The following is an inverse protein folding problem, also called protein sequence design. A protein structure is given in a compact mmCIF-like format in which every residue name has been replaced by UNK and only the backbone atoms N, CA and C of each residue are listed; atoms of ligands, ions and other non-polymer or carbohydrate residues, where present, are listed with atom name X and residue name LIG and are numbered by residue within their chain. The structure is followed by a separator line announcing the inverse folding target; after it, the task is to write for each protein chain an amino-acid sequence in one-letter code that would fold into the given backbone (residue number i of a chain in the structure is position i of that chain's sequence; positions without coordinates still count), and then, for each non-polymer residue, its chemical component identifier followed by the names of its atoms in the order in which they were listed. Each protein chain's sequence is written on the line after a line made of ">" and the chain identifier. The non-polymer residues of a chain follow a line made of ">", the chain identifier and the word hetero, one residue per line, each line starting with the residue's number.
data_IF_760388367488
#
_entry.id   IF_760388367488
#
_cell.length_a   1.000
_cell.length_b   1.000
_cell.length_c   1.000
_cell.angle_alpha   90.00
_cell.angle_beta   90.00
_cell.angle_gamma   90.00
#
_symmetry.space_group_name_H-M   'P 1'
#
loop_
_entity.id
_entity.type
_entity.pdbx_description
1 polymer ?
#
# COMPACT_ATOMS: atom_id res chain seq x y z
N UNK A 1 24.56 -35.29 -28.67
CA UNK A 1 23.57 -34.30 -28.37
C UNK A 1 24.03 -32.53 -29.12
N UNK A 2 23.29 -32.46 -30.36
CA UNK A 2 23.56 -31.23 -31.13
C UNK A 2 23.40 -30.22 -30.30
N UNK A 3 24.66 -29.16 -31.12
CA UNK A 3 25.15 -27.92 -30.36
C UNK A 3 24.12 -27.13 -30.69
N UNK A 4 23.13 -27.20 -31.07
CA UNK A 4 21.92 -25.90 -31.25
C UNK A 4 21.24 -25.68 -29.77
N UNK A 5 21.06 -26.70 -29.08
CA UNK A 5 20.46 -26.85 -27.56
C UNK A 5 21.53 -25.63 -26.47
N UNK A 6 22.96 -25.66 -27.14
CA UNK A 6 23.92 -24.96 -26.10
C UNK A 6 23.25 -23.44 -25.93
N UNK A 7 23.43 -22.82 -27.58
CA UNK A 7 22.64 -21.44 -28.09
C UNK A 7 21.53 -21.05 -27.81
N UNK A 8 20.71 -22.59 -27.48
CA UNK A 8 19.22 -21.71 -27.60
C UNK A 8 18.99 -21.24 -26.03
N UNK A 9 19.52 -22.24 -25.31
CA UNK A 9 19.42 -22.02 -23.55
C UNK A 9 19.42 -20.05 -23.12
N UNK A 10 21.10 -19.87 -23.76
CA UNK A 10 20.95 -18.11 -23.79
C UNK A 10 19.92 -17.52 -24.23
N UNK A 11 19.98 -18.13 -25.44
CA UNK A 11 18.98 -17.18 -26.05
C UNK A 11 17.56 -16.73 -25.59
N UNK A 12 16.90 -18.38 -24.82
CA UNK A 12 15.82 -18.38 -24.25
C UNK A 12 16.00 -17.07 -22.71
N UNK A 13 16.84 -17.11 -21.92
CA UNK A 13 17.08 -16.58 -21.23
C UNK A 13 16.92 -14.76 -21.31
N UNK A 14 17.55 -14.35 -22.86
CA UNK A 14 17.69 -13.26 -23.06
C UNK A 14 16.32 -12.75 -23.87
N UNK A 15 15.44 -13.80 -24.19
CA UNK A 15 14.01 -13.35 -24.84
C UNK A 15 13.19 -13.33 -23.55
N UNK A 16 13.32 -14.20 -22.19
CA UNK A 16 12.46 -13.97 -21.14
C UNK A 16 12.93 -12.64 -20.30
N UNK A 17 13.84 -11.99 -20.61
CA UNK A 17 14.69 -10.77 -19.97
C UNK A 17 13.68 -9.36 -20.33
N UNK A 18 12.48 -9.60 -21.21
CA UNK A 18 11.55 -8.68 -21.54
C UNK A 18 10.92 -7.26 -20.23
N UNK A 19 11.50 -6.58 -20.23
CA UNK A 19 11.29 -5.61 -19.05
C UNK A 19 9.95 -5.50 -18.60
N UNK A 20 9.17 -6.07 -17.15
CA UNK A 20 7.61 -5.84 -16.98
C UNK A 20 8.59 -4.47 -16.14
N UNK A 21 7.39 -3.68 -16.75
CA UNK A 21 7.67 -1.94 -16.17
C UNK A 21 6.40 -1.83 -15.19
N UNK A 22 7.06 -1.77 -13.93
CA UNK A 22 5.76 -2.03 -12.53
C UNK A 22 5.44 -0.55 -12.65
N UNK A 23 3.96 0.06 -13.51
CA UNK A 23 3.26 1.24 -13.30
C UNK A 23 3.00 1.00 -12.07
N UNK A 24 3.18 2.43 -11.01
CA UNK A 24 2.92 2.53 -10.07
C UNK A 24 1.65 3.52 -10.31
N UNK A 25 0.28 3.12 -9.94
CA UNK A 25 -0.58 4.24 -10.60
C UNK A 25 -0.66 5.68 -9.93
N UNK A 26 -0.67 6.34 -10.72
CA UNK A 26 -0.60 7.94 -9.67
C UNK A 26 -1.87 8.30 -9.76
N UNK A 27 -2.46 8.28 -8.75
CA UNK A 27 -3.54 8.85 -8.12
C UNK A 27 -3.07 10.51 -7.95
N UNK A 28 -4.20 11.66 -7.90
CA UNK A 28 -3.91 12.82 -7.42
C UNK A 28 -4.12 13.31 -5.99
N UNK A 29 -4.38 12.19 -5.62
CA UNK A 29 -4.18 12.16 -4.29
C UNK A 29 -3.45 11.27 -3.04
N UNK A 30 -2.11 11.60 -3.44
CA UNK A 30 -1.21 10.37 -3.45
C UNK A 30 -1.32 10.30 -1.55
N UNK A 31 -1.66 11.76 -0.79
CA UNK A 31 -1.39 11.84 0.42
C UNK A 31 -2.36 10.91 1.11
N UNK A 32 -3.49 10.47 0.39
CA UNK A 32 -4.33 9.01 1.27
C UNK A 32 -3.25 7.79 1.14
N UNK A 33 -2.30 7.88 1.13
CA UNK A 33 -1.55 6.39 1.21
C UNK A 33 -1.34 6.11 2.72
N UNK A 34 -1.11 7.81 3.43
CA UNK A 34 -0.28 8.08 4.61
C UNK A 34 -1.55 7.53 5.56
N UNK A 35 -1.19 6.77 6.16
CA UNK A 35 -2.22 6.41 7.27
C UNK A 35 -3.21 6.98 8.41
N UNK A 36 -3.75 6.41 8.92
CA UNK A 36 -4.35 7.36 9.97
C UNK A 36 -5.02 7.05 11.22
N UNK A 37 -4.71 7.69 12.54
CA UNK A 37 -4.66 6.98 13.59
C UNK A 37 -3.37 6.14 13.78
N UNK A 38 -3.00 6.76 15.00
CA UNK A 38 -1.61 5.99 15.44
C UNK A 38 -1.46 4.66 15.42
N UNK A 39 -2.99 3.66 16.28
CA UNK A 39 -3.26 2.87 16.34
C UNK A 39 -2.92 1.60 15.09
N UNK A 40 -3.47 2.23 14.07
CA UNK A 40 -3.95 1.25 12.70
C UNK A 40 -2.92 1.52 12.58
N UNK A 41 -2.02 2.56 11.86
CA UNK A 41 -0.60 2.54 11.72
C UNK A 41 0.37 1.91 12.40
N UNK A 42 0.49 1.78 13.39
CA UNK A 42 1.06 0.93 13.94
C UNK A 42 0.84 -0.72 14.01
N UNK A 43 -0.09 -0.99 13.40
CA UNK A 43 -0.89 -2.15 13.19
C UNK A 43 -0.79 -2.62 11.46
N UNK A 44 0.09 -1.55 10.71
CA UNK A 44 0.74 -1.72 9.65
C UNK A 44 -0.38 -1.32 8.62
N UNK A 45 -1.57 -0.32 8.50
CA UNK A 45 -2.19 0.03 8.16
C UNK A 45 -3.87 -0.78 8.14
N UNK A 46 -3.90 -1.90 9.06
CA UNK A 46 -4.72 -2.70 9.00
C UNK A 46 -6.14 -2.57 9.58
N UNK A 47 -6.55 -1.41 8.94
CA UNK A 47 -7.60 -0.51 9.76
C UNK A 47 -9.28 -1.11 8.94
N UNK A 48 -9.00 -1.57 7.94
CA UNK A 48 -10.29 -2.56 7.20
C UNK A 48 -11.25 -3.45 8.35
N UNK A 49 -10.74 -4.14 9.05
CA UNK A 49 -10.86 -5.12 9.77
C UNK A 49 -11.36 -4.55 11.16
N UNK A 50 -11.07 -3.56 11.71
CA UNK A 50 -10.96 -2.74 13.17
C UNK A 50 -10.60 -1.73 13.12
N UNK A 51 -10.87 -0.78 13.00
CA UNK A 51 -10.76 0.88 13.27
C UNK A 51 -11.28 1.49 14.53
N UNK A 52 -11.01 2.15 15.25
CA UNK A 52 -11.31 3.26 16.58
C UNK A 52 -12.16 4.32 15.28
N UNK A 53 -13.41 4.80 16.08
CA UNK A 53 -14.60 5.52 15.03
C UNK A 53 -13.72 6.65 14.59
N UNK A 54 -13.52 7.86 14.66
CA UNK A 54 -12.65 8.67 13.44
C UNK A 54 -11.65 8.01 12.51
N UNK A 55 -11.05 6.92 12.99
CA UNK A 55 -10.26 6.03 11.77
C UNK A 55 -11.16 5.47 11.12
N UNK A 56 -12.39 4.49 11.31
CA UNK A 56 -13.35 3.98 10.53
C UNK A 56 -13.92 4.84 8.72
N UNK A 57 -14.02 6.16 9.07
CA UNK A 57 -13.99 7.19 8.06
C UNK A 57 -12.87 6.40 6.85
N UNK A 58 -11.86 6.66 7.38
CA UNK A 58 -10.74 6.47 6.37
C UNK A 58 -10.56 4.91 5.88
N UNK A 59 -10.96 3.98 6.95
CA UNK A 59 -10.18 3.08 6.29
C UNK A 59 -11.46 2.32 6.06
N UNK A 60 -12.55 1.88 6.69
CA UNK A 60 -14.21 1.53 6.24
C UNK A 60 -14.85 1.71 7.16
N UNK A 61 -16.27 2.62 6.27
CA UNK A 61 -17.14 3.17 6.64
C UNK A 61 -18.21 2.71 7.49
N UNK A 62 -18.28 1.11 6.66
CA UNK A 62 -19.01 -0.03 7.36
C UNK A 62 -18.76 -0.12 8.86
N UNK A 63 -18.11 0.31 9.10
CA UNK A 63 -17.57 0.20 10.80
C UNK A 63 -18.10 0.90 11.87
N UNK A 64 -18.93 1.71 10.61
CA UNK A 64 -19.88 2.97 11.52
C UNK A 64 -20.92 2.32 12.03
N UNK A 65 -21.51 1.33 11.45
CA UNK A 65 -23.17 1.30 10.41
C UNK A 65 -23.62 0.92 12.52
N UNK A 66 -22.87 0.29 13.66
CA UNK A 66 -22.89 -0.30 14.94
C UNK A 66 -22.95 0.88 15.55
N UNK A 67 -22.09 1.97 15.30
CA UNK A 67 -22.02 3.36 16.23
C UNK A 67 -23.32 3.64 16.96
N UNK A 68 -23.02 4.18 18.23
CA UNK A 68 -24.50 4.83 18.91
C UNK A 68 -24.05 5.95 19.32
N UNK A 69 -22.81 6.70 19.15
CA UNK A 69 -22.17 7.44 19.76
C UNK A 69 -21.35 8.68 18.69
N UNK A 70 -21.69 9.83 19.25
CA UNK A 70 -20.99 10.72 18.49
C UNK A 70 -19.21 10.65 19.00
N UNK A 71 -18.50 11.01 18.10
CA UNK A 71 -16.63 10.88 18.61
C UNK A 71 -16.24 11.73 17.39
N UNK A 72 -15.03 12.39 18.42
CA UNK A 72 -13.93 13.37 17.01
C UNK A 72 -12.81 12.32 17.56
N UNK A 73 -11.86 12.39 16.80
CA UNK A 73 -10.78 11.94 16.71
C UNK A 73 -9.46 13.14 15.84
N UNK A 74 -8.56 13.61 16.64
CA UNK A 74 -7.63 13.78 16.15
C UNK A 74 -5.97 13.12 16.42
N UNK A 75 -5.62 14.12 15.00
CA UNK A 75 -3.75 13.21 15.12
C UNK A 75 -2.99 13.88 14.53
N UNK A 76 -1.90 13.91 14.99
CA UNK A 76 -0.61 14.41 13.89
C UNK A 76 0.25 13.85 14.14
N UNK A 77 0.45 13.83 12.36
CA UNK A 77 1.46 12.44 11.98
C UNK A 77 2.87 13.67 11.10
N UNK A 78 3.99 13.37 11.94
CA UNK A 78 5.38 14.26 10.82
C UNK A 78 5.89 13.30 10.11
N UNK A 79 6.41 13.92 9.06
CA UNK A 79 7.31 12.96 8.42
C UNK A 79 8.57 13.28 8.54
N UNK A 80 9.68 12.68 8.59
CA UNK A 80 10.98 13.67 8.55
C UNK A 80 11.23 13.19 7.16
N UNK A 81 11.57 14.32 5.98
CA UNK A 81 11.39 14.16 4.64
C UNK A 81 13.41 14.59 4.50
N UNK A 82 14.02 14.50 5.20
CA UNK A 82 15.11 15.39 4.47
C UNK A 82 16.02 14.88 6.22
N UNK A 83 17.00 14.05 5.82
CA UNK A 83 18.40 13.91 6.38
C UNK A 83 19.51 14.26 5.81
N UNK A 84 19.78 15.15 5.98
CA UNK A 84 20.71 15.81 5.48
C UNK A 84 22.73 15.20 6.22
#
# INVERSE_FOLDING_TARGET
>A
MSMKRFFSIPLLFVLLSITVQAQSGQAGLSFLKNGVGARTVAMGDAGVVGSDMGTAMYYNPALLADDEKASITIMHSEWIQDIT
#
